data_IF_548856351201
#
_entry.id   IF_548856351201
#
_cell.length_a   1.000
_cell.length_b   1.000
_cell.length_c   1.000
_cell.angle_alpha   90.00
_cell.angle_beta   90.00
_cell.angle_gamma   90.00
#
_symmetry.space_group_name_H-M   'P 1'
#
loop_
_entity.id
_entity.type
_entity.pdbx_description
1 polymer ?
#
# COMPACT_ATOMS: atom_id res chain seq x y z
N UNK A 1 -29.83 9.97 54.86
CA UNK A 1 -30.33 9.77 53.52
C UNK A 1 -28.90 9.98 52.49
N UNK A 2 -28.40 9.12 51.74
CA UNK A 2 -27.30 8.49 51.12
C UNK A 2 -28.17 9.08 49.38
N UNK A 3 -27.08 9.85 48.42
CA UNK A 3 -27.69 10.36 47.31
C UNK A 3 -26.56 9.33 46.62
N UNK A 4 -26.73 8.56 45.98
CA UNK A 4 -26.43 7.76 44.94
C UNK A 4 -26.26 8.48 43.45
N UNK A 5 -24.96 8.78 43.29
CA UNK A 5 -24.19 9.40 41.93
C UNK A 5 -23.88 8.35 41.35
N UNK A 6 -25.16 7.76 40.47
CA UNK A 6 -24.82 7.13 39.06
C UNK A 6 -23.86 7.63 38.26
N UNK A 7 -22.85 6.85 38.07
CA UNK A 7 -21.69 7.26 36.71
C UNK A 7 -22.41 6.54 35.59
N UNK A 8 -23.10 7.98 34.41
CA UNK A 8 -22.96 7.18 33.23
C UNK A 8 -22.03 7.09 32.89
N UNK A 9 -21.44 5.52 32.53
CA UNK A 9 -20.43 4.76 31.79
C UNK A 9 -20.30 5.97 30.22
N UNK A 10 -19.48 6.74 29.69
CA UNK A 10 -19.93 7.16 28.41
C UNK A 10 -19.03 6.09 27.74
N UNK A 11 -19.74 5.92 26.31
CA UNK A 11 -18.93 4.77 25.77
C UNK A 11 -18.38 5.95 24.53
N UNK A 12 -16.98 6.01 24.43
CA UNK A 12 -16.62 7.07 23.80
C UNK A 12 -16.33 6.28 22.16
N UNK A 13 -16.55 5.23 21.69
CA UNK A 13 -16.91 4.25 20.30
C UNK A 13 -18.23 4.73 19.84
N UNK A 14 -19.28 4.70 20.61
CA UNK A 14 -20.82 4.74 20.07
C UNK A 14 -21.26 5.83 19.15
N UNK A 15 -19.91 7.27 19.24
CA UNK A 15 -20.66 8.56 17.75
C UNK A 15 -20.47 8.60 16.38
N UNK A 16 -19.32 6.95 16.23
CA UNK A 16 -18.59 7.20 14.91
C UNK A 16 -19.84 6.88 14.03
N UNK A 17 -20.69 5.62 14.38
CA UNK A 17 -21.39 5.17 13.56
C UNK A 17 -22.63 5.80 13.52
N UNK A 18 -23.05 6.59 13.92
CA UNK A 18 -24.43 6.81 13.69
C UNK A 18 -24.70 8.19 12.59
N UNK A 19 -24.06 8.80 12.03
CA UNK A 19 -24.24 9.80 11.45
C UNK A 19 -23.75 10.12 9.88
N UNK A 20 -23.33 8.59 9.17
CA UNK A 20 -23.41 8.57 7.92
C UNK A 20 -24.96 8.43 6.90
N UNK A 21 -25.02 9.88 5.97
CA UNK A 21 -25.53 10.12 5.44
C UNK A 21 -25.88 9.06 4.76
N UNK A 22 -27.70 8.85 4.45
CA UNK A 22 -28.47 7.54 3.43
C UNK A 22 -27.73 7.44 1.81
N UNK A 23 -27.30 9.28 1.67
CA UNK A 23 -26.41 9.29 0.25
C UNK A 23 -25.08 8.53 0.36
N UNK A 24 -24.41 8.58 1.14
CA UNK A 24 -22.94 8.17 1.31
C UNK A 24 -23.34 6.36 0.80
N UNK A 25 -24.46 5.71 1.07
CA UNK A 25 -24.62 4.37 1.11
C UNK A 25 -25.45 4.38 -0.38
N UNK A 26 -25.54 4.57 -1.22
CA UNK A 26 -26.18 4.87 -2.63
C UNK A 26 -24.81 4.93 -3.51
N UNK A 27 -24.17 5.64 -3.37
CA UNK A 27 -22.54 5.56 -3.91
C UNK A 27 -21.65 4.41 -3.86
N UNK A 28 -21.83 3.24 -2.68
CA UNK A 28 -21.15 2.46 -2.50
C UNK A 28 -22.27 1.13 -2.97
N UNK A 29 -23.10 1.46 -4.20
CA UNK A 29 -23.63 -0.01 -4.64
C UNK A 29 -22.45 -0.41 -5.54
N UNK A 30 -21.70 -1.30 -5.18
CA UNK A 30 -20.81 -2.41 -5.68
C UNK A 30 -19.58 -3.07 -4.68
N UNK A 31 -19.30 -1.88 -4.40
CA UNK A 31 -17.97 -2.22 -3.23
C UNK A 31 -17.96 -2.10 -1.98
N UNK A 32 -17.92 -3.30 -1.20
CA UNK A 32 -18.07 -3.38 0.30
C UNK A 32 -16.29 -2.70 0.86
N UNK A 33 -15.29 -2.00 0.05
CA UNK A 33 -14.80 -1.45 0.56
C UNK A 33 -14.17 -0.37 -0.50
N UNK A 34 -13.82 0.82 -0.12
CA UNK A 34 -13.73 1.69 -1.17
C UNK A 34 -11.87 2.13 -1.44
N UNK A 35 -11.70 2.08 -0.24
CA UNK A 35 -10.09 2.62 -0.49
C UNK A 35 -9.07 1.02 0.41
N UNK A 36 -8.64 0.66 -0.79
CA UNK A 36 -7.64 -0.43 -0.34
C UNK A 36 -6.24 0.01 -0.46
N UNK A 37 -5.55 -1.00 0.82
CA UNK A 37 -3.93 -1.10 0.56
C UNK A 37 -3.76 -2.55 0.33
N UNK A 38 -3.27 -2.45 -1.29
CA UNK A 38 -2.71 -3.92 -1.83
C UNK A 38 -0.98 -3.99 -1.00
N UNK A 39 -0.70 -5.17 -0.18
CA UNK A 39 0.67 -5.18 -0.49
C UNK A 39 0.89 -6.22 -1.32
N UNK A 40 1.77 -6.23 -1.76
CA UNK A 40 2.66 -7.50 -2.81
C UNK A 40 4.09 -7.79 -2.49
N UNK A 41 4.34 -9.03 -2.59
CA UNK A 41 5.55 -9.60 -1.86
C UNK A 41 6.57 -9.15 -3.53
N UNK A 42 8.22 -8.71 -3.43
CA UNK A 42 8.27 -9.00 -4.49
C UNK A 42 8.78 -10.33 -4.91
N UNK A 43 8.38 -11.08 -4.45
CA UNK A 43 8.80 -12.48 -4.97
C UNK A 43 7.55 -12.88 -5.99
N UNK A 44 6.44 -12.81 -5.24
CA UNK A 44 5.53 -12.72 -6.40
C UNK A 44 5.36 -11.64 -7.74
N UNK A 45 6.04 -10.86 -8.13
CA UNK A 45 6.86 -10.59 -9.25
C UNK A 45 8.05 -11.22 -9.99
N UNK A 46 8.36 -11.75 -9.28
CA UNK A 46 9.19 -12.86 -10.28
C UNK A 46 8.89 -14.08 -10.51
N UNK A 47 7.85 -14.43 -10.20
CA UNK A 47 6.70 -15.28 -11.08
C UNK A 47 7.73 -16.95 -11.05
N UNK A 48 7.78 -17.86 -11.84
CA UNK A 48 8.44 -18.78 -11.90
C UNK A 48 10.16 -18.93 -11.68
N UNK A 49 11.17 -17.95 -11.85
CA UNK A 49 12.06 -17.55 -11.71
C UNK A 49 12.61 -16.95 -10.71
N UNK A 50 12.12 -16.62 -9.79
CA UNK A 50 12.44 -16.75 -7.83
C UNK A 50 12.82 -15.40 -8.17
N UNK A 51 13.88 -14.79 -9.61
CA UNK A 51 15.08 -13.26 -9.06
C UNK A 51 14.26 -12.84 -9.84
N UNK A 52 14.58 -11.16 -9.98
CA UNK A 52 13.99 -10.23 -10.86
C UNK A 52 12.66 -10.08 -11.09
N UNK A 53 12.31 -9.74 -12.36
CA UNK A 53 10.92 -9.59 -12.97
C UNK A 53 10.26 -10.14 -13.64
N UNK A 54 9.22 -10.96 -13.42
CA UNK A 54 8.71 -11.91 -14.77
C UNK A 54 7.39 -10.78 -15.25
N UNK A 55 7.72 -10.38 -16.45
CA UNK A 55 7.32 -9.26 -16.94
C UNK A 55 5.21 -10.15 -17.29
N UNK A 56 5.19 -11.15 -17.89
CA UNK A 56 4.14 -12.13 -17.88
C UNK A 56 3.52 -11.89 -16.68
N UNK A 57 3.90 -12.03 -15.58
CA UNK A 57 3.22 -12.12 -14.41
C UNK A 57 2.89 -10.66 -13.43
N UNK A 58 4.09 -9.42 -13.84
CA UNK A 58 3.74 -8.26 -13.44
C UNK A 58 2.41 -7.74 -14.01
N UNK A 59 2.32 -8.57 -15.63
CA UNK A 59 1.17 -7.56 -16.38
C UNK A 59 -0.05 -8.46 -16.25
N UNK A 60 -0.37 -9.69 -15.51
CA UNK A 60 -1.72 -10.38 -14.72
C UNK A 60 -2.10 -9.64 -13.92
N UNK A 61 -0.66 -9.43 -12.76
CA UNK A 61 -0.56 -8.31 -11.54
C UNK A 61 -1.80 -7.33 -11.98
N UNK A 62 -1.20 -6.70 -12.44
CA UNK A 62 -1.59 -5.38 -12.85
C UNK A 62 -2.95 -4.89 -14.04
N UNK A 63 -3.38 -6.02 -14.30
CA UNK A 63 -4.67 -6.24 -15.10
C UNK A 63 -5.81 -6.54 -13.96
N UNK A 64 -5.39 -7.86 -13.20
CA UNK A 64 -6.11 -7.72 -11.81
C UNK A 64 -6.75 -6.56 -10.52
N UNK A 65 -5.56 -5.74 -10.83
CA UNK A 65 -5.66 -4.03 -10.09
C UNK A 65 -6.66 -3.49 -11.01
N UNK A 66 -6.40 -3.51 -12.47
CA UNK A 66 -7.03 -2.25 -13.36
C UNK A 66 -8.68 -2.67 -12.91
N UNK A 67 -9.00 -4.14 -13.15
CA UNK A 67 -9.99 -4.80 -13.04
C UNK A 67 -10.47 -3.86 -11.48
N UNK A 68 -9.74 -4.33 -10.53
CA UNK A 68 -10.41 -3.44 -9.16
C UNK A 68 -10.71 -1.99 -9.09
N UNK A 69 -10.26 -0.98 -10.13
CA UNK A 69 -10.26 0.03 -10.26
C UNK A 69 -11.17 0.70 -10.64
N UNK A 70 -11.16 -0.33 -11.96
CA UNK A 70 -12.22 0.28 -12.84
C UNK A 70 -13.76 -0.16 -12.35
N UNK A 71 -13.95 -0.61 -10.84
CA UNK A 71 -15.41 -0.59 -10.54
C UNK A 71 -14.84 0.39 -9.63
N UNK A 72 -14.38 0.96 -9.68
CA UNK A 72 -14.38 2.71 -8.59
C UNK A 72 -13.46 2.70 -7.19
N UNK A 73 -12.82 1.40 -6.97
CA UNK A 73 -11.63 1.55 -6.06
C UNK A 73 -10.72 2.46 -5.86
N UNK A 74 -10.11 2.94 -4.75
CA UNK A 74 -9.29 3.88 -4.31
C UNK A 74 -7.97 2.56 -4.25
N UNK A 75 -7.02 2.70 -5.19
CA UNK A 75 -6.07 1.13 -4.53
C UNK A 75 -4.63 2.03 -4.54
N UNK A 76 -3.85 1.44 -2.82
CA UNK A 76 -2.81 2.02 -3.03
C UNK A 76 -2.06 0.95 -3.05
N UNK A 77 -0.17 0.80 -3.17
CA UNK A 77 0.03 -0.58 -3.01
C UNK A 77 1.48 -0.64 -2.60
N UNK A 78 2.21 -1.65 -1.40
CA UNK A 78 3.01 -1.22 -1.17
C UNK A 78 3.48 -2.89 -1.82
N UNK A 79 4.63 -2.12 -1.92
CA UNK A 79 5.54 -3.45 -2.95
C UNK A 79 7.00 -4.26 -2.05
N UNK A 80 7.22 -4.89 -2.09
CA UNK A 80 8.35 -6.00 -1.25
C UNK A 80 9.33 -5.95 -2.23
N UNK A 81 10.74 -6.48 -1.69
CA UNK A 81 11.92 -6.07 -2.82
C UNK A 81 12.73 -7.55 -2.61
N UNK A 82 11.72 -9.02 -1.96
CA UNK A 82 12.99 -9.71 -1.77
C UNK A 82 13.02 -10.77 -3.44
N UNK A 83 12.51 -10.23 -4.40
CA UNK A 83 12.78 -10.83 -5.86
C UNK A 83 14.09 -10.27 -5.98
N UNK A 84 14.48 -9.04 -5.61
CA UNK A 84 15.62 -8.55 -5.85
C UNK A 84 16.90 -9.07 -4.52
N UNK A 85 16.39 -8.52 -3.33
CA UNK A 85 17.29 -8.55 -2.43
C UNK A 85 16.78 -9.57 -1.14
N UNK A 86 17.66 -10.46 -0.49
CA UNK A 86 17.03 -10.93 0.87
C UNK A 86 18.12 -10.52 1.84
N UNK A 87 17.96 -9.23 2.48
CA UNK A 87 19.02 -9.04 3.47
C UNK A 87 19.53 -10.08 4.83
N UNK A 88 18.68 -11.17 5.09
CA UNK A 88 19.39 -11.90 5.84
C UNK A 88 20.31 -13.20 5.34
N UNK A 89 20.38 -13.29 4.04
CA UNK A 89 21.22 -14.05 3.52
C UNK A 89 22.56 -13.58 3.08
N UNK A 90 23.01 -12.37 3.55
CA UNK A 90 24.49 -12.22 3.32
C UNK A 90 24.83 -11.69 4.51
N UNK A 91 25.19 -13.09 5.72
CA UNK A 91 25.95 -12.83 7.07
C UNK A 91 27.11 -11.96 7.32
N UNK A 92 27.89 -11.28 6.71
CA UNK A 92 29.13 -10.78 6.35
C UNK A 92 28.49 -9.29 5.81
N UNK A 93 27.21 -8.65 5.71
CA UNK A 93 27.12 -7.47 5.39
C UNK A 93 26.18 -6.90 6.93
N UNK A 94 26.78 -5.11 7.31
CA UNK A 94 25.70 -4.46 7.99
C UNK A 94 24.44 -4.12 7.67
N UNK A 95 23.05 -5.05 8.90
CA UNK A 95 22.43 -4.66 8.56
C UNK A 95 21.33 -3.65 8.19
N UNK A 96 22.12 -2.31 8.56
CA UNK A 96 21.30 -1.18 8.27
C UNK A 96 21.50 -1.09 6.41
N UNK A 97 23.10 -1.24 5.58
CA UNK A 97 23.10 -0.94 4.71
C UNK A 97 22.34 -1.95 3.81
N UNK A 98 22.32 -3.80 4.20
CA UNK A 98 21.45 -4.53 3.64
C UNK A 98 20.23 -4.13 3.23
N UNK A 99 18.94 -4.02 4.94
CA UNK A 99 18.10 -2.99 4.80
C UNK A 99 18.04 -1.43 4.09
N UNK A 100 19.11 -0.83 3.60
CA UNK A 100 19.03 -0.13 2.56
C UNK A 100 19.06 0.10 0.93
N UNK A 101 19.51 -1.19 0.52
CA UNK A 101 19.72 -1.94 -0.71
C UNK A 101 18.57 -2.69 -1.02
N UNK A 102 17.29 -2.85 -0.32
CA UNK A 102 16.15 -3.97 0.47
C UNK A 102 15.27 -2.53 -0.31
N UNK A 103 15.60 -1.72 0.49
CA UNK A 103 14.43 -0.30 -0.03
C UNK A 103 14.77 -0.09 -1.29
N UNK A 104 15.56 0.47 -1.70
CA UNK A 104 15.91 0.29 -3.29
C UNK A 104 15.70 -0.41 -4.41
N UNK A 105 15.62 -1.76 -3.95
CA UNK A 105 14.63 -2.97 -4.66
C UNK A 105 13.26 -2.90 -5.03
N UNK A 106 12.72 -2.56 -3.71
CA UNK A 106 11.37 -1.99 -3.58
C UNK A 106 10.84 -0.66 -4.64
N UNK A 107 12.00 0.10 -4.56
CA UNK A 107 11.44 1.14 -5.68
C UNK A 107 11.65 0.68 -7.15
N UNK A 108 12.79 -0.40 -7.83
CA UNK A 108 12.69 -0.74 -8.95
C UNK A 108 11.18 -1.80 -9.00
N UNK A 109 10.54 -2.16 -8.43
CA UNK A 109 9.20 -2.88 -8.40
C UNK A 109 8.29 -2.35 -8.42
N UNK A 110 8.78 -1.02 -7.62
CA UNK A 110 6.93 0.49 -7.85
C UNK A 110 7.13 0.83 -9.10
N UNK A 111 8.51 1.26 -9.66
CA UNK A 111 8.62 1.91 -10.92
C UNK A 111 7.84 0.85 -11.94
N UNK A 112 8.37 -0.73 -11.91
CA UNK A 112 7.88 -1.77 -12.73
C UNK A 112 6.48 -1.82 -12.94
N UNK A 113 6.04 -1.85 -11.62
CA UNK A 113 4.15 -1.69 -11.42
C UNK A 113 3.90 -0.91 -12.30
N UNK A 114 4.33 0.97 -12.12
CA UNK A 114 3.98 1.89 -12.27
C UNK A 114 3.53 2.43 -14.55
N UNK A 115 4.89 1.30 -14.65
CA UNK A 115 4.71 1.36 -15.85
C UNK A 115 3.72 0.60 -16.73
N UNK A 116 3.75 -0.83 -15.98
CA UNK A 116 2.93 -1.55 -16.61
C UNK A 116 1.01 -1.13 -16.23
N UNK A 117 0.98 -0.23 -15.34
CA UNK A 117 -0.64 0.22 -14.91
C UNK A 117 -0.59 1.09 -16.05
N UNK A 118 0.39 2.16 -15.67
CA UNK A 118 0.30 3.39 -17.03
C UNK A 118 0.57 2.69 -18.48
N UNK A 119 0.56 1.40 -19.02
CA UNK A 119 1.04 0.73 -20.00
C UNK A 119 -0.83 0.67 -20.20
N UNK A 120 -1.60 -0.17 -19.22
CA UNK A 120 -2.97 -0.50 -19.01
C UNK A 120 -4.05 0.72 -19.56
N UNK A 121 -3.57 1.89 -19.15
CA UNK A 121 -4.29 3.02 -19.40
C UNK A 121 -4.43 3.59 -17.58
N UNK A 122 -4.22 2.94 -16.50
CA UNK A 122 -3.98 3.46 -15.26
C UNK A 122 -3.21 4.48 -14.88
N UNK A 123 -3.50 5.95 -14.90
CA UNK A 123 -3.22 6.98 -14.11
C UNK A 123 -2.30 6.19 -12.20
N UNK A 124 -1.10 6.32 -12.72
CA UNK A 124 -0.36 5.74 -11.23
C UNK A 124 0.90 7.24 -10.95
N UNK A 125 0.80 7.05 -9.23
CA UNK A 125 1.61 7.80 -8.88
C UNK A 125 2.69 6.93 -7.98
N UNK A 126 4.30 7.23 -7.94
CA UNK A 126 5.01 6.22 -7.04
C UNK A 126 5.60 7.23 -5.90
N UNK A 127 5.31 6.90 -4.68
CA UNK A 127 5.86 8.02 -3.71
C UNK A 127 6.65 7.05 -2.96
N UNK A 128 8.01 7.81 -2.77
CA UNK A 128 9.23 6.82 -1.75
C UNK A 128 9.49 7.68 -0.57
N UNK A 129 9.78 6.89 0.19
CA UNK A 129 10.34 6.91 1.85
C UNK A 129 11.30 8.06 2.21
N UNK A 130 12.49 7.67 1.42
CA UNK A 130 13.41 8.01 0.84
C UNK A 130 13.24 9.00 -0.20
N UNK A 131 13.65 9.97 -0.18
CA UNK A 131 13.75 11.23 -0.94
C UNK A 131 14.24 11.01 -2.42
N UNK A 132 13.46 10.49 -3.56
CA UNK A 132 14.18 10.50 -5.11
C UNK A 132 13.78 10.99 -6.17
N UNK A 133 13.72 12.83 -6.33
CA UNK A 133 12.87 13.56 -6.79
C UNK A 133 13.62 13.47 -8.09
N UNK A 134 14.26 13.10 -8.91
CA UNK A 134 14.36 12.80 -10.23
C UNK A 134 13.69 11.46 -10.87
N UNK A 135 13.10 10.36 -9.85
CA UNK A 135 12.47 9.12 -9.81
C UNK A 135 11.04 9.24 -9.75
N UNK A 136 11.09 9.42 -8.43
CA UNK A 136 9.70 9.57 -7.95
C UNK A 136 9.35 10.42 -6.78
N UNK A 137 7.92 10.59 -6.22
CA UNK A 137 7.71 11.78 -5.64
C UNK A 137 8.09 11.50 -4.19
N UNK A 138 8.65 12.51 -3.24
CA UNK A 138 8.32 12.01 -1.87
C UNK A 138 7.19 11.92 -1.33
N UNK A 139 7.29 10.78 -0.20
CA UNK A 139 6.06 10.59 0.36
C UNK A 139 5.31 11.66 1.21
N UNK A 140 4.40 12.18 0.39
CA UNK A 140 3.77 13.05 1.61
C UNK A 140 2.11 12.45 1.99
N UNK A 141 1.55 12.31 2.71
CA UNK A 141 0.77 11.52 3.04
C UNK A 141 -0.68 12.47 2.22
N UNK A 142 -0.97 13.88 2.35
CA UNK A 142 -1.86 14.53 1.94
C UNK A 142 -1.71 14.53 0.48
N UNK A 143 -0.66 14.32 -0.13
CA UNK A 143 -0.71 14.05 -1.49
C UNK A 143 -1.11 12.86 -1.95
N UNK A 144 -0.82 11.77 -1.27
CA UNK A 144 -0.98 10.39 -1.58
C UNK A 144 -2.52 10.27 -1.70
N UNK A 145 -3.68 10.89 -0.42
CA UNK A 145 -4.88 10.66 -0.34
C UNK A 145 -5.10 11.66 -1.82
N UNK A 146 -5.00 12.72 -2.03
CA UNK A 146 -5.30 13.33 -3.18
C UNK A 146 -5.16 12.80 -4.76
N UNK A 147 -4.37 11.91 -4.80
CA UNK A 147 -3.81 11.06 -5.67
C UNK A 147 -5.19 9.79 -5.89
N UNK A 148 -5.48 9.20 -4.87
CA UNK A 148 -6.83 8.35 -4.88
C UNK A 148 -8.13 9.06 -4.74
N UNK A 149 -8.24 10.11 -4.47
CA UNK A 149 -9.50 10.77 -4.59
C UNK A 149 -9.58 10.91 -6.02
N UNK A 150 -8.73 11.59 -6.84
CA UNK A 150 -8.59 11.20 -8.25
C UNK A 150 -8.34 10.49 -9.01
N UNK A 151 -8.63 9.13 -8.08
CA UNK A 151 -8.68 7.93 -9.31
C UNK A 151 -7.12 7.24 -9.67
N UNK A 152 -6.44 7.77 -8.97
CA UNK A 152 -4.71 7.39 -9.21
C UNK A 152 -4.53 6.41 -8.19
N UNK A 153 -3.97 5.11 -8.99
CA UNK A 153 -3.22 4.64 -7.81
C UNK A 153 -2.04 5.31 -7.61
N UNK A 154 -1.71 4.41 -6.22
CA UNK A 154 -0.21 4.87 -5.94
C UNK A 154 -0.22 4.06 -5.21
N UNK A 155 2.01 3.85 -5.30
CA UNK A 155 2.54 2.85 -5.10
C UNK A 155 3.35 3.43 -4.29
N UNK A 156 3.46 2.77 -3.06
CA UNK A 156 4.64 2.99 -1.90
C UNK A 156 5.74 2.56 -2.24
N UNK A 157 7.07 2.90 -2.37
CA UNK A 157 8.28 2.09 -2.57
C UNK A 157 9.47 2.90 -1.09
N UNK A 158 10.31 2.22 -0.75
CA UNK A 158 11.67 2.40 0.23
C UNK A 158 10.68 1.96 1.31
N UNK A 159 9.42 1.24 1.69
CA UNK A 159 8.99 0.49 2.94
C UNK A 159 8.52 1.58 3.80
N UNK A 160 9.00 2.12 5.25
CA UNK A 160 9.06 3.19 5.92
C UNK A 160 10.15 4.29 6.20
N UNK A 161 11.09 4.28 5.18
CA UNK A 161 11.96 4.79 5.08
C UNK A 161 13.24 4.57 6.11
N UNK A 162 12.84 3.50 7.37
CA UNK A 162 14.03 3.27 8.32
C UNK A 162 14.48 1.85 8.27
N UNK A 163 15.70 1.66 8.17
CA UNK A 163 16.33 0.18 9.55
C UNK A 163 15.28 -0.37 9.38
N UNK A 164 15.81 -2.16 9.73
CA UNK A 164 15.11 -3.10 10.54
C UNK A 164 13.20 -3.36 10.57
N UNK A 165 12.57 -2.27 10.00
CA UNK A 165 11.38 -2.32 9.04
C UNK A 165 10.71 -3.08 7.77
N UNK A 166 9.79 -4.17 8.18
CA UNK A 166 9.44 -5.33 7.23
C UNK A 166 8.26 -4.29 5.90
N UNK A 167 8.34 -4.29 4.90
CA UNK A 167 7.27 -4.07 4.01
C UNK A 167 5.87 -4.70 4.79
N UNK A 168 5.27 -5.41 5.12
CA UNK A 168 4.29 -5.72 6.29
C UNK A 168 3.76 -4.42 6.95
N UNK A 169 5.09 -4.10 7.94
CA UNK A 169 4.69 -2.88 8.98
C UNK A 169 4.34 -1.85 7.95
N UNK A 170 5.17 -1.21 6.95
CA UNK A 170 5.09 0.11 5.81
C UNK A 170 3.88 -0.23 5.99
N UNK A 171 3.41 -1.51 5.22
CA UNK A 171 1.60 -1.59 4.47
C UNK A 171 0.94 -1.01 5.80
N UNK A 172 0.79 -1.41 7.50
CA UNK A 172 0.14 -1.25 8.22
C UNK A 172 0.41 0.27 8.63
N UNK A 173 1.45 1.34 8.37
CA UNK A 173 1.70 2.42 8.55
C UNK A 173 0.74 2.99 7.50
N UNK A 174 1.05 2.94 5.88
CA UNK A 174 0.81 4.13 5.10
C UNK A 174 -1.12 3.68 5.14
N UNK A 175 -1.39 2.10 5.54
CA UNK A 175 -2.71 2.38 5.33
C UNK A 175 -4.11 2.83 6.32
N UNK A 176 -3.29 3.36 7.71
CA UNK A 176 -3.46 3.90 8.71
C UNK A 176 -3.35 5.41 7.76
N UNK A 177 -2.23 5.78 7.93
CA UNK A 177 -2.22 7.46 7.04
C UNK A 177 -3.09 7.95 6.02
N UNK A 178 -3.16 6.89 5.04
CA UNK A 178 -4.35 7.21 3.73
C UNK A 178 -6.07 6.98 4.57
N UNK A 179 -6.14 6.34 5.76
CA UNK A 179 -7.64 6.13 5.84
C UNK A 179 -8.18 4.73 4.79
N UNK A 180 -7.58 3.70 4.63
CA UNK A 180 -7.46 2.72 3.46
C UNK A 180 -8.49 2.11 4.56
N UNK A 181 -9.75 1.60 3.93
CA UNK A 181 -11.01 0.25 4.47
C UNK A 181 -10.26 -0.95 5.35
N UNK A 182 -9.40 -1.38 3.94
CA UNK A 182 -8.65 -3.15 4.56
C UNK A 182 -7.29 -3.03 4.08
N UNK A 183 -6.56 -4.06 4.35
CA UNK A 183 -5.07 -4.29 4.01
C UNK A 183 -5.61 -5.72 3.36
N UNK A 184 -5.10 -6.05 2.08
CA UNK A 184 -5.10 -7.36 1.36
C UNK A 184 -3.29 -7.11 1.43
N UNK A 185 -3.25 -8.60 1.33
CA UNK A 185 -1.94 -9.40 1.35
C UNK A 185 -1.78 -10.45 0.28
N UNK A 186 -0.91 -9.83 -0.33
CA UNK A 186 -1.32 -10.83 -1.53
C UNK A 186 0.64 -11.32 -1.48
N UNK A 187 0.48 -12.92 -0.99
CA UNK A 187 1.90 -13.48 -0.75
C UNK A 187 2.05 -14.86 -2.13
N UNK A 188 3.24 -15.06 -2.40
CA UNK A 188 2.99 -16.55 -2.69
C UNK A 188 3.38 -17.61 -1.60
N UNK A 189 1.99 -18.91 -2.13
CA UNK A 189 1.70 -19.89 -1.26
C UNK A 189 2.74 -20.43 -1.56
#
# INVERSE_FOLDING_TARGET
PRTGYARKEADPFGRIGKNMKKQDRKDRMGLQYKRILLKLSGEAMAGEKHFGLDYPTVQRICESIKACHELGAEIAIVVGGGNFWRGRQNGSMDRTRADHIGMLATVMNSLSLADALESLGVETRVQTAIPMQSIAEPYIRNKAVRHLEKGRVVIFGCGTGNPFFSTDTAAALRSAAIGADIIMMAKMV
#
